data_IF_663435173276
#
_entry.id   IF_663435173276
#
_cell.length_a   1.000
_cell.length_b   1.000
_cell.length_c   1.000
_cell.angle_alpha   90.00
_cell.angle_beta   90.00
_cell.angle_gamma   90.00
#
_symmetry.space_group_name_H-M   'P 1'
#
loop_
_entity.id
_entity.type
_entity.pdbx_description
1 polymer ?
#
# COMPACT_ATOMS: atom_id res chain seq x y z
N UNK A 1 7.97 -6.77 -3.36
CA UNK A 1 6.99 -5.26 -3.20
C UNK A 1 5.76 -6.20 -2.36
N UNK A 2 4.95 -6.86 -3.01
CA UNK A 2 3.87 -7.07 -2.19
C UNK A 2 4.16 -7.75 -0.67
N UNK A 3 5.01 -8.60 -0.56
CA UNK A 3 5.43 -9.43 0.80
C UNK A 3 6.30 -8.21 1.74
N UNK A 4 6.66 -7.41 1.13
CA UNK A 4 7.44 -6.33 1.71
C UNK A 4 5.98 -5.30 2.15
N UNK A 5 5.42 -4.47 1.96
CA UNK A 5 3.69 -4.31 1.73
C UNK A 5 3.28 -4.61 2.87
N UNK A 6 3.21 -5.95 2.90
CA UNK A 6 2.67 -6.88 4.21
C UNK A 6 3.34 -7.18 5.14
N UNK A 7 4.41 -7.44 4.87
CA UNK A 7 5.37 -7.48 6.24
C UNK A 7 5.22 -6.05 7.50
N UNK A 8 5.13 -4.46 6.18
CA UNK A 8 5.33 -3.32 7.23
C UNK A 8 4.10 -2.65 7.69
N UNK A 9 2.81 -3.64 6.65
CA UNK A 9 1.44 -3.53 7.39
C UNK A 9 1.28 -4.28 8.82
N UNK A 10 1.74 -5.56 9.04
CA UNK A 10 1.36 -6.67 9.89
C UNK A 10 2.26 -6.34 11.03
N UNK A 11 3.50 -5.14 10.81
CA UNK A 11 4.27 -4.64 11.94
C UNK A 11 3.91 -3.57 12.80
N UNK A 12 3.07 -3.51 13.74
CA UNK A 12 2.59 -2.73 14.42
C UNK A 12 4.03 -1.80 15.28
N UNK A 13 4.41 -1.18 14.63
CA UNK A 13 5.13 0.08 15.88
C UNK A 13 6.66 -0.32 15.14
N UNK A 14 6.63 -0.13 13.46
CA UNK A 14 7.89 0.07 12.97
C UNK A 14 8.75 1.90 12.81
N UNK A 15 9.53 2.00 14.01
CA UNK A 15 10.50 3.22 14.11
C UNK A 15 11.04 3.77 12.65
N UNK A 16 10.80 4.79 12.36
CA UNK A 16 11.24 5.70 11.14
C UNK A 16 12.81 5.02 10.85
N UNK A 17 13.08 4.42 10.08
CA UNK A 17 14.95 3.92 9.70
C UNK A 17 15.32 2.11 9.79
N UNK A 18 14.15 1.43 10.36
CA UNK A 18 14.06 0.12 10.88
C UNK A 18 14.04 -0.93 10.08
N UNK A 19 14.21 -1.59 8.95
CA UNK A 19 13.76 -2.69 8.50
C UNK A 19 13.18 -3.39 8.87
N UNK A 20 12.08 -3.80 8.28
CA UNK A 20 10.94 -4.76 8.98
C UNK A 20 11.96 -6.46 8.59
N UNK A 21 11.76 -6.69 9.61
CA UNK A 21 12.42 -8.21 10.26
C UNK A 21 12.43 -8.96 9.18
N UNK A 22 14.31 -9.34 8.90
CA UNK A 22 14.09 -10.17 7.64
C UNK A 22 13.23 -11.63 7.60
N UNK A 23 12.98 -12.13 8.81
CA UNK A 23 12.50 -13.28 8.63
C UNK A 23 10.62 -13.53 8.66
N UNK A 24 10.34 -11.89 8.71
CA UNK A 24 9.01 -11.71 8.72
C UNK A 24 8.60 -11.56 7.05
N UNK A 25 9.74 -10.60 6.27
CA UNK A 25 9.37 -10.88 4.86
C UNK A 25 9.73 -12.07 4.26
N UNK A 26 10.43 -13.13 4.69
CA UNK A 26 10.68 -14.62 4.08
C UNK A 26 9.48 -15.25 4.54
N UNK A 27 9.17 -15.12 5.81
CA UNK A 27 7.30 -15.50 6.06
C UNK A 27 6.35 -15.41 5.19
N UNK A 28 6.37 -14.03 5.17
CA UNK A 28 5.28 -13.99 4.07
C UNK A 28 5.49 -14.25 2.80
N UNK A 29 6.92 -13.99 1.97
CA UNK A 29 7.64 -14.61 0.69
C UNK A 29 6.85 -15.93 0.54
N UNK A 30 6.98 -16.99 1.78
CA UNK A 30 6.65 -18.60 1.55
C UNK A 30 5.00 -18.92 1.43
N UNK A 31 4.24 -17.54 2.22
CA UNK A 31 3.36 -17.81 2.10
C UNK A 31 2.91 -17.19 1.00
N UNK A 32 2.68 -16.36 0.25
CA UNK A 32 2.86 -15.76 -1.21
C UNK A 32 2.85 -16.78 -2.16
N UNK A 33 4.12 -17.80 -2.27
CA UNK A 33 4.11 -18.37 -2.92
C UNK A 33 3.70 -19.63 -3.14
N UNK A 34 3.20 -20.44 -1.94
CA UNK A 34 2.53 -21.69 -1.67
C UNK A 34 1.05 -20.88 -2.02
N UNK A 35 -0.12 -20.08 -1.82
CA UNK A 35 -1.07 -19.94 -2.63
C UNK A 35 -1.43 -19.95 -4.04
N UNK A 36 -0.47 -19.81 -4.71
CA UNK A 36 -0.86 -20.03 -6.17
C UNK A 36 0.00 -21.43 -6.74
N UNK A 37 0.69 -21.77 -5.77
CA UNK A 37 1.24 -23.29 -5.83
C UNK A 37 -0.39 -24.36 -5.80
N UNK A 38 -0.54 -24.09 -4.33
CA UNK A 38 -1.95 -24.62 -3.99
C UNK A 38 -3.35 -24.81 -5.21
N UNK A 39 -3.78 -23.23 -5.90
CA UNK A 39 -4.35 -22.90 -7.08
C UNK A 39 -4.21 -23.49 -8.24
N UNK A 40 -2.65 -23.73 -8.54
CA UNK A 40 -2.50 -24.38 -9.78
C UNK A 40 -2.46 -25.51 -9.76
N UNK A 41 -2.72 -26.28 -8.54
CA UNK A 41 -3.05 -27.77 -7.97
C UNK A 41 -4.69 -28.21 -8.12
N UNK A 42 -5.13 -27.36 -7.96
CA UNK A 42 -6.93 -27.03 -7.88
C UNK A 42 -7.74 -27.21 -9.22
N UNK A 43 -7.18 -27.10 -9.86
CA UNK A 43 -7.13 -26.85 -11.50
C UNK A 43 -8.03 -26.04 -11.64
N UNK A 44 -8.32 -24.84 -10.87
CA UNK A 44 -9.01 -23.67 -11.22
C UNK A 44 -9.46 -23.38 -12.62
N UNK A 45 -10.85 -23.44 -12.68
CA UNK A 45 -11.29 -23.00 -14.45
C UNK A 45 -11.31 -21.42 -14.69
N UNK A 46 -11.07 -21.05 -15.60
CA UNK A 46 -10.55 -19.65 -16.14
C UNK A 46 -11.52 -18.80 -15.81
N UNK A 47 -12.86 -19.50 -16.42
CA UNK A 47 -14.16 -19.13 -16.13
C UNK A 47 -14.39 -17.99 -14.35
N UNK A 48 -13.97 -19.48 -13.35
CA UNK A 48 -14.31 -18.66 -12.22
C UNK A 48 -13.48 -17.83 -12.20
N UNK A 49 -12.38 -18.58 -12.07
CA UNK A 49 -10.98 -16.94 -11.75
C UNK A 49 -11.49 -15.61 -11.93
N UNK A 50 -11.85 -15.44 -13.41
CA UNK A 50 -12.52 -14.52 -13.95
C UNK A 50 -13.88 -13.63 -13.03
N UNK A 51 -14.54 -14.48 -12.44
CA UNK A 51 -15.90 -14.20 -11.99
C UNK A 51 -15.40 -13.86 -10.54
N UNK A 52 -14.87 -14.38 -10.10
CA UNK A 52 -14.19 -13.94 -8.57
C UNK A 52 -13.54 -12.92 -8.55
N UNK A 53 -12.12 -12.59 -9.20
CA UNK A 53 -11.39 -11.25 -9.54
C UNK A 53 -12.34 -10.07 -9.85
N UNK A 54 -13.71 -10.16 -10.29
CA UNK A 54 -14.65 -9.20 -10.33
C UNK A 54 -14.97 -9.33 -9.37
N UNK A 55 -15.66 -10.03 -8.88
CA UNK A 55 -16.72 -10.00 -7.43
C UNK A 55 -15.85 -9.32 -6.43
N UNK A 56 -14.23 -9.41 -6.45
CA UNK A 56 -13.21 -8.67 -5.45
C UNK A 56 -12.94 -7.91 -5.49
N UNK A 57 -12.88 -7.02 -6.89
CA UNK A 57 -12.85 -5.73 -7.41
C UNK A 57 -13.87 -4.72 -7.07
N UNK A 58 -15.30 -5.06 -6.75
CA UNK A 58 -16.25 -4.17 -6.70
C UNK A 58 -15.99 -3.91 -5.24
N UNK A 59 -15.90 -4.26 -4.19
CA UNK A 59 -15.61 -3.77 -2.86
C UNK A 59 -14.49 -2.89 -2.60
N UNK A 60 -13.27 -3.48 -3.91
CA UNK A 60 -12.00 -2.53 -3.38
C UNK A 60 -11.85 -1.32 -4.49
N UNK A 61 -13.12 -1.36 -5.76
CA UNK A 61 -13.13 -0.17 -5.81
C UNK A 61 -13.96 0.96 -5.07
N UNK A 62 -14.59 0.50 -4.27
CA UNK A 62 -15.52 1.24 -3.34
C UNK A 62 -14.27 2.02 -2.23
N UNK A 63 -13.58 1.07 -1.80
CA UNK A 63 -12.74 1.75 -0.90
C UNK A 63 -11.54 2.77 -1.36
N UNK A 64 -11.77 2.21 -2.71
CA UNK A 64 -10.17 3.19 -3.23
C UNK A 64 -10.79 4.25 -3.88
N UNK A 65 -12.32 4.78 -4.06
CA UNK A 65 -12.83 6.17 -4.33
C UNK A 65 -12.79 6.21 -2.56
N UNK A 66 -12.87 5.90 -1.64
CA UNK A 66 -13.28 6.37 -0.34
C UNK A 66 -11.84 7.30 -0.14
N UNK A 67 -10.80 6.17 -0.40
CA UNK A 67 -9.44 6.51 -0.34
C UNK A 67 -8.88 8.24 -1.31
N UNK A 68 -9.66 8.32 -2.51
CA UNK A 68 -9.01 8.58 -3.57
C UNK A 68 -10.03 10.29 -3.06
N UNK A 69 -10.75 10.21 -2.47
CA UNK A 69 -11.93 11.26 -2.12
C UNK A 69 -11.20 11.68 -1.01
N UNK A 70 -11.06 11.41 -0.01
CA UNK A 70 -10.36 11.47 1.44
C UNK A 70 -8.91 12.26 1.04
N UNK A 71 -8.30 11.13 0.14
CA UNK A 71 -7.13 12.16 -0.44
C UNK A 71 -7.11 13.84 -0.57
N UNK A 72 -7.83 13.74 -1.69
CA UNK A 72 -8.33 14.93 -2.54
C UNK A 72 -8.91 16.47 -1.38
N UNK A 73 -9.86 15.86 -0.48
CA UNK A 73 -10.00 16.61 0.77
C UNK A 73 -9.08 16.84 1.67
N UNK A 74 -8.46 16.14 1.81
CA UNK A 74 -6.86 16.20 3.13
C UNK A 74 -6.01 17.57 2.00
N UNK A 75 -5.79 17.09 0.66
CA UNK A 75 -4.87 17.81 -0.27
C UNK A 75 -6.07 19.29 -0.68
N UNK A 76 -7.03 19.66 -0.77
CA UNK A 76 -7.44 20.74 -0.15
C UNK A 76 -7.88 21.24 1.02
N UNK A 77 -7.38 20.75 2.22
CA UNK A 77 -7.50 21.49 3.25
C UNK A 77 -6.08 21.97 3.72
N UNK A 78 -5.15 21.30 3.14
CA UNK A 78 -3.44 21.38 3.33
C UNK A 78 -3.69 22.44 2.23
N UNK A 79 -3.81 22.53 1.35
CA UNK A 79 -3.46 23.91 0.64
C UNK A 79 -4.41 25.10 0.53
N UNK A 80 -5.13 25.19 1.42
CA UNK A 80 -5.90 26.03 1.45
C UNK A 80 -5.77 27.16 2.62
N UNK A 81 -4.71 26.61 3.49
CA UNK A 81 -3.82 27.64 4.60
C UNK A 81 -2.28 27.72 3.85
N UNK A 82 -1.84 27.75 2.66
CA UNK A 82 -0.59 27.49 2.05
C UNK A 82 -0.70 28.56 0.99
N UNK A 83 -0.32 29.60 1.00
CA UNK A 83 -0.26 30.78 -0.31
C UNK A 83 1.19 30.78 -1.00
N UNK A 84 1.78 30.93 -1.71
CA UNK A 84 2.38 30.21 -2.86
C UNK A 84 4.25 31.07 -2.16
N UNK A 85 3.45 32.55 -1.14
CA UNK A 85 5.09 32.53 -0.99
C UNK A 85 5.84 32.16 0.26
N UNK A 86 5.18 31.11 0.67
CA UNK A 86 6.17 30.85 1.93
C UNK A 86 6.66 29.85 1.70
N UNK A 87 7.28 29.53 0.37
CA UNK A 87 7.97 27.99 0.15
C UNK A 87 9.56 28.69 0.26
N UNK A 88 9.88 29.68 -0.16
CA UNK A 88 11.07 30.24 -0.02
C UNK A 88 11.89 30.46 1.73
N UNK A 89 11.52 30.58 2.18
CA UNK A 89 12.12 30.31 3.83
C UNK A 89 12.09 29.26 4.33
N UNK A 90 12.07 27.86 3.72
CA UNK A 90 12.72 26.43 4.50
C UNK A 90 13.71 26.29 3.36
N UNK A 91 14.80 26.97 2.88
CA UNK A 91 15.90 26.79 2.71
C UNK A 91 16.79 26.65 4.28
N UNK A 92 17.39 25.57 4.55
CA UNK A 92 17.80 25.22 5.28
C UNK A 92 19.70 26.61 4.91
N UNK A 93 20.04 27.81 5.14
CA UNK A 93 21.23 27.80 5.23
C UNK A 93 22.30 27.48 5.90
N UNK A 94 23.27 26.16 5.20
CA UNK A 94 23.89 25.51 5.16
C UNK A 94 24.86 26.33 5.55
N UNK A 95 25.61 26.53 6.67
CA UNK A 95 26.87 27.53 6.76
C UNK A 95 28.27 26.45 5.89
N UNK A 96 28.53 27.17 4.54
CA UNK A 96 29.86 26.37 4.15
C UNK A 96 30.57 26.53 5.05
#
# INVERSE_FOLDING_TARGET
AVAYTMAATSTRNLKEGDDPDRALRLFWCVVITLIPLSILFTGASLETMKTTVVLTALPFLVILLVKVGGFIRWLKQDYADIPAHQVEHYLPQTPV
#
